data_IF_862928035683
#
_entry.id   IF_862928035683
#
_cell.length_a   1.000
_cell.length_b   1.000
_cell.length_c   1.000
_cell.angle_alpha   90.00
_cell.angle_beta   90.00
_cell.angle_gamma   90.00
#
_symmetry.space_group_name_H-M   'P 1'
#
loop_
_entity.id
_entity.type
_entity.pdbx_description
1 polymer ?
#
# COMPACT_ATOMS: atom_id res chain seq x y z
N UNK A 1 20.57 3.42 0.80
CA UNK A 1 18.92 4.01 1.20
C UNK A 1 18.44 3.81 2.16
N UNK A 2 18.57 3.97 3.09
CA UNK A 2 17.88 3.24 4.76
C UNK A 2 16.38 2.60 4.33
N UNK A 3 15.89 1.31 3.95
CA UNK A 3 14.68 0.89 3.91
C UNK A 3 14.23 1.30 5.59
N UNK A 4 13.34 1.95 5.25
CA UNK A 4 12.19 2.23 6.75
C UNK A 4 11.62 0.61 6.35
N UNK A 5 11.88 -0.09 7.61
CA UNK A 5 10.89 -1.48 7.88
C UNK A 5 9.32 -0.71 8.77
N UNK A 6 8.80 -0.87 7.24
CA UNK A 6 7.24 -0.28 7.45
C UNK A 6 6.55 -1.41 8.63
N UNK A 7 6.21 -1.00 9.51
CA UNK A 7 5.75 -1.78 10.57
C UNK A 7 4.08 -2.35 10.52
N UNK A 8 3.82 -3.59 9.79
CA UNK A 8 3.12 -4.32 9.52
C UNK A 8 2.91 -5.17 8.69
N UNK A 9 2.98 -6.72 8.07
CA UNK A 9 2.77 -7.39 7.33
C UNK A 9 4.50 -7.40 6.20
N UNK A 10 4.72 -8.91 5.55
CA UNK A 10 5.83 -8.68 4.64
C UNK A 10 5.05 -8.72 3.06
N UNK A 11 5.85 -7.39 2.53
CA UNK A 11 4.97 -7.47 0.87
C UNK A 11 5.60 -7.92 0.11
N UNK A 12 5.39 -7.97 -1.09
CA UNK A 12 6.49 -8.31 -2.65
C UNK A 12 7.51 -7.00 -2.92
N UNK A 13 6.68 -6.00 -2.92
CA UNK A 13 7.12 -4.52 -2.59
C UNK A 13 8.87 -4.47 -1.64
N UNK A 14 9.06 -5.22 -0.67
CA UNK A 14 10.18 -5.43 -0.17
C UNK A 14 11.68 -5.70 -0.40
N UNK A 15 10.96 -6.82 -1.42
CA UNK A 15 12.27 -7.76 -2.55
C UNK A 15 12.23 -6.87 -3.55
N UNK A 16 11.32 -6.38 -4.41
CA UNK A 16 11.43 -5.56 -5.33
C UNK A 16 12.00 -4.01 -5.47
N UNK A 17 11.90 -3.83 -3.84
CA UNK A 17 12.49 -2.57 -3.58
C UNK A 17 14.09 -2.36 -3.24
N UNK A 18 14.51 -3.74 -2.92
CA UNK A 18 16.08 -3.71 -2.98
C UNK A 18 16.41 -3.19 -4.11
N UNK A 19 16.00 -3.23 -5.51
CA UNK A 19 16.49 -3.34 -7.16
C UNK A 19 15.64 -2.14 -7.81
N UNK A 20 14.51 -1.65 -7.30
CA UNK A 20 13.65 -0.66 -8.20
C UNK A 20 13.40 0.51 -7.14
N UNK A 21 13.49 1.37 -7.43
CA UNK A 21 12.85 3.04 -6.75
C UNK A 21 10.88 2.01 -6.53
N UNK A 22 10.71 1.78 -5.21
CA UNK A 22 9.30 1.25 -4.99
C UNK A 22 8.63 2.01 -3.75
N UNK A 23 7.29 2.56 -3.74
CA UNK A 23 6.52 2.92 -2.80
C UNK A 23 5.03 1.78 -2.79
N UNK A 24 4.76 2.07 -1.54
CA UNK A 24 2.93 1.35 -1.19
C UNK A 24 2.50 2.61 -1.25
N UNK A 25 0.86 2.20 -1.39
CA UNK A 25 0.02 3.31 -0.63
C UNK A 25 -0.95 2.60 0.46
N UNK A 26 -1.19 2.76 1.28
CA UNK A 26 -2.30 2.04 2.43
C UNK A 26 -3.52 2.84 2.24
N UNK A 27 -4.31 1.75 2.77
CA UNK A 27 -5.46 1.82 3.16
C UNK A 27 -5.83 1.45 4.18
N UNK A 28 -7.14 2.79 4.92
CA UNK A 28 -6.96 1.42 6.59
C UNK A 28 -8.36 0.71 6.41
N UNK A 29 -7.78 -0.76 7.32
CA UNK A 29 -8.65 -1.48 7.67
C UNK A 29 -9.57 -1.22 8.41
N UNK A 30 -10.67 -1.41 8.93
CA UNK A 30 -11.17 -1.47 10.29
C UNK A 30 -11.11 -2.01 11.13
N UNK A 31 -10.50 -0.89 12.18
CA UNK A 31 -10.14 -1.56 13.24
C UNK A 31 -7.94 -2.23 13.47
N UNK A 32 -8.14 -1.97 12.21
CA UNK A 32 -6.93 -2.43 11.73
C UNK A 32 -6.54 -4.22 11.60
N UNK A 33 -7.25 -5.09 11.41
CA UNK A 33 -7.76 -5.85 11.28
C UNK A 33 -7.49 -6.80 10.25
N UNK A 34 -6.12 -7.62 10.13
CA UNK A 34 -6.32 -8.41 8.64
C UNK A 34 -6.10 -9.96 9.20
N UNK A 35 -6.49 -11.02 8.25
CA UNK A 35 -6.09 -12.14 8.17
C UNK A 35 -7.13 -13.14 8.85
N UNK A 36 -7.87 -12.10 9.00
CA UNK A 36 -9.79 -12.61 9.62
C UNK A 36 -11.16 -12.47 8.83
N UNK A 37 -12.16 -12.85 8.24
CA UNK A 37 -12.86 -12.86 7.81
C UNK A 37 -13.79 -11.91 8.06
N UNK A 38 -13.37 -11.04 9.10
CA UNK A 38 -14.05 -9.87 9.43
C UNK A 38 -13.34 -8.47 9.20
N UNK A 39 -12.23 -8.80 8.33
CA UNK A 39 -11.46 -7.89 7.28
C UNK A 39 -12.20 -7.02 6.50
N UNK A 40 -12.33 -5.60 6.77
CA UNK A 40 -13.14 -4.65 5.64
C UNK A 40 -12.75 -3.52 5.74
N UNK A 41 -12.63 -3.11 4.56
CA UNK A 41 -11.85 -1.67 4.31
C UNK A 41 -13.08 -0.91 3.30
N UNK A 42 -12.89 0.34 3.78
CA UNK A 42 -14.79 1.24 3.15
C UNK A 42 -13.84 1.51 2.03
N UNK A 43 -15.39 1.48 0.90
CA UNK A 43 -15.00 1.49 -0.38
C UNK A 43 -14.63 2.58 -0.81
N UNK A 44 -14.89 3.78 -0.41
CA UNK A 44 -14.54 5.89 -0.75
C UNK A 44 -12.85 5.61 -0.38
N UNK A 45 -12.28 4.73 0.37
CA UNK A 45 -10.97 4.76 1.10
C UNK A 45 -9.90 4.17 0.00
N UNK A 46 -10.66 2.91 -0.49
CA UNK A 46 -9.98 1.95 -1.69
C UNK A 46 -10.13 2.84 -3.22
N UNK A 47 -11.21 3.53 -3.57
CA UNK A 47 -11.45 4.72 -3.79
C UNK A 47 -10.78 5.78 -4.34
N UNK A 48 -10.16 6.45 -3.01
CA UNK A 48 -8.97 7.11 -2.90
C UNK A 48 -7.57 6.67 -3.29
N UNK A 49 -7.33 5.72 -3.06
CA UNK A 49 -5.94 5.11 -3.10
C UNK A 49 -5.67 4.71 -4.70
N UNK A 50 -6.68 4.15 -5.53
CA UNK A 50 -6.83 4.42 -6.72
C UNK A 50 -6.58 5.23 -7.03
N UNK A 51 -7.45 6.33 -7.03
CA UNK A 51 -7.07 7.76 -7.67
C UNK A 51 -5.50 8.55 -7.78
N UNK A 52 -4.90 8.20 -6.11
CA UNK A 52 -3.47 8.05 -6.00
C UNK A 52 -3.07 7.74 -7.41
N UNK A 53 -2.84 6.25 -6.92
CA UNK A 53 -1.92 5.35 -7.85
C UNK A 53 -2.01 5.95 -9.20
N UNK A 54 -3.29 6.13 -9.75
CA UNK A 54 -3.63 6.02 -11.36
C UNK A 54 -2.94 8.00 -11.56
N UNK A 55 -3.04 8.92 -10.74
CA UNK A 55 -2.35 10.03 -11.07
C UNK A 55 -0.98 9.85 -11.55
N UNK A 56 -0.08 9.08 -10.02
CA UNK A 56 1.22 8.93 -9.86
C UNK A 56 1.42 7.92 -11.04
N UNK A 57 1.47 7.17 -11.86
CA UNK A 57 1.47 6.18 -12.81
C UNK A 57 1.10 7.20 -13.80
N UNK A 58 0.50 8.28 -14.02
CA UNK A 58 0.32 9.14 -15.33
C UNK A 58 1.37 10.28 -15.15
N UNK A 59 2.09 10.69 -14.26
CA UNK A 59 2.89 11.42 -13.65
C UNK A 59 4.61 10.60 -13.65
N UNK A 60 4.73 9.61 -13.73
CA UNK A 60 6.01 8.96 -13.77
C UNK A 60 6.72 9.55 -14.88
N UNK A 61 7.73 9.80 -14.39
CA UNK A 61 9.00 10.03 -15.35
C UNK A 61 9.86 8.77 -15.83
#
# INVERSE_FOLDING_TARGET
MAAHAFRSGTHDALAIGQVLDTVMVFVPSKGGRSHCPVEWTEYADIAKAVAVIYDLILNMQ
#
